data_IF_150611964609
#
_entry.id   IF_150611964609
#
_cell.length_a   1.000
_cell.length_b   1.000
_cell.length_c   1.000
_cell.angle_alpha   90.00
_cell.angle_beta   90.00
_cell.angle_gamma   90.00
#
_symmetry.space_group_name_H-M   'P 1'
#
loop_
_entity.id
_entity.type
_entity.pdbx_description
1 polymer ?
#
# COMPACT_ATOMS: atom_id res chain seq x y z
N UNK A 1 26.49 63.96 26.04
CA UNK A 1 26.97 62.62 25.36
C UNK A 1 26.07 61.89 25.83
N UNK A 2 25.26 60.98 25.08
CA UNK A 2 24.37 59.55 25.14
C UNK A 2 24.66 58.79 24.18
N UNK A 3 25.41 57.89 25.48
CA UNK A 3 25.82 56.31 24.65
C UNK A 3 24.45 56.27 24.26
N UNK A 4 24.19 55.52 23.08
CA UNK A 4 22.97 54.61 22.59
C UNK A 4 23.68 53.12 22.58
N UNK A 5 23.30 52.42 23.37
CA UNK A 5 23.60 50.98 23.37
C UNK A 5 22.28 50.57 22.38
N UNK A 6 23.00 50.05 21.52
CA UNK A 6 22.22 49.17 20.13
C UNK A 6 22.03 48.00 20.80
N UNK A 7 20.82 47.32 21.48
CA UNK A 7 20.11 46.00 21.86
C UNK A 7 20.41 45.02 20.81
N UNK A 8 20.32 44.30 20.21
CA UNK A 8 20.74 43.44 18.98
C UNK A 8 19.93 42.65 19.60
N UNK A 9 18.50 42.25 18.93
CA UNK A 9 17.84 40.93 19.37
C UNK A 9 17.84 40.19 18.55
N UNK A 10 18.80 39.09 18.86
CA UNK A 10 18.82 37.71 18.61
C UNK A 10 17.38 36.90 18.45
N UNK A 11 16.93 37.03 17.34
CA UNK A 11 15.26 36.50 17.17
C UNK A 11 15.82 34.83 16.91
N UNK A 12 15.51 33.33 17.74
CA UNK A 12 15.72 32.33 17.28
C UNK A 12 15.17 31.92 16.20
N UNK A 13 15.40 31.40 15.14
CA UNK A 13 15.05 30.59 13.57
C UNK A 13 14.74 29.26 14.61
N UNK A 14 13.58 28.67 14.66
CA UNK A 14 13.08 27.72 15.15
C UNK A 14 13.11 27.17 14.14
N UNK A 15 14.22 26.57 13.58
CA UNK A 15 14.19 25.52 12.28
C UNK A 15 13.18 24.58 12.69
N UNK A 16 11.80 24.11 12.54
CA UNK A 16 11.06 23.24 12.65
C UNK A 16 11.22 22.05 11.53
N UNK A 17 11.67 20.98 12.31
CA UNK A 17 12.19 19.38 11.37
C UNK A 17 11.00 19.00 10.84
N UNK A 18 10.19 19.62 9.83
CA UNK A 18 9.36 19.14 9.34
C UNK A 18 9.89 17.12 9.30
N UNK A 19 9.07 16.15 10.27
CA UNK A 19 9.52 15.14 9.91
C UNK A 19 8.76 14.61 8.67
N UNK A 20 9.74 14.86 7.48
CA UNK A 20 8.89 14.42 5.75
C UNK A 20 8.51 12.22 6.21
N UNK A 21 7.11 12.59 6.43
CA UNK A 21 6.55 11.78 6.76
C UNK A 21 6.39 10.93 4.86
N UNK A 22 7.56 9.82 4.42
CA UNK A 22 8.10 9.39 3.05
C UNK A 22 6.78 8.15 3.01
N UNK A 23 5.71 8.57 2.11
CA UNK A 23 4.97 7.32 1.62
C UNK A 23 5.22 6.37 1.43
N UNK A 24 5.38 4.92 1.98
CA UNK A 24 6.75 3.57 1.04
C UNK A 24 5.22 2.77 0.80
N UNK A 25 5.66 3.29 -0.31
CA UNK A 25 4.62 2.59 -1.39
C UNK A 25 5.48 1.23 -1.79
N UNK A 26 4.79 0.23 -1.56
CA UNK A 26 6.14 -1.10 -1.70
C UNK A 26 4.86 -2.24 -2.27
N UNK A 27 5.75 -3.54 -2.87
CA UNK A 27 5.27 -5.13 -2.84
C UNK A 27 5.94 -5.98 -1.99
N UNK A 28 5.52 -6.44 -1.65
CA UNK A 28 5.96 -7.44 -0.36
C UNK A 28 4.95 -8.87 -0.54
N UNK A 29 6.05 -10.54 -0.17
CA UNK A 29 5.05 -11.49 -0.19
C UNK A 29 6.04 -12.61 -0.58
N UNK A 30 5.86 -13.70 -0.31
CA UNK A 30 5.99 -15.22 0.05
C UNK A 30 6.31 -15.98 -1.38
N UNK A 31 6.92 -16.87 -1.94
CA UNK A 31 7.43 -17.98 -2.55
C UNK A 31 7.68 -19.12 -2.46
N UNK A 32 6.60 -19.81 -2.53
CA UNK A 32 6.37 -21.33 -2.00
C UNK A 32 6.13 -22.38 -3.21
N UNK A 33 6.15 -23.06 -2.96
CA UNK A 33 5.87 -24.53 -3.90
C UNK A 33 4.31 -24.76 -3.08
N UNK A 34 3.53 -25.92 -4.18
CA UNK A 34 1.93 -26.40 -4.21
C UNK A 34 1.83 -27.26 -2.56
N UNK A 35 2.92 -27.75 -2.34
CA UNK A 35 3.21 -28.52 -0.70
C UNK A 35 3.61 -27.16 0.70
N UNK A 36 3.68 -25.74 0.37
CA UNK A 36 3.85 -25.34 1.14
C UNK A 36 4.92 -24.48 1.68
N UNK A 37 5.85 -25.53 0.80
CA UNK A 37 7.53 -25.39 1.34
C UNK A 37 8.09 -23.92 0.82
N UNK A 38 8.33 -23.05 1.43
CA UNK A 38 9.30 -21.88 1.10
C UNK A 38 10.35 -22.24 -0.09
N UNK A 39 10.50 -21.16 -1.22
CA UNK A 39 11.25 -21.04 -2.36
C UNK A 39 12.55 -20.53 -1.91
N UNK A 40 13.35 -20.02 -1.51
CA UNK A 40 14.76 -19.52 -1.56
C UNK A 40 15.34 -19.06 -3.00
N UNK A 41 16.03 -18.08 -2.94
CA UNK A 41 16.87 -17.46 -4.26
C UNK A 41 15.63 -17.44 -5.73
N UNK A 42 14.13 -17.11 -5.69
CA UNK A 42 13.78 -17.31 -6.23
C UNK A 42 14.07 -15.81 -7.42
N UNK A 43 13.65 -15.55 -8.10
CA UNK A 43 13.59 -14.30 -8.91
C UNK A 43 12.57 -13.56 -9.19
N UNK A 44 12.27 -12.62 -8.21
CA UNK A 44 11.03 -11.46 -8.27
C UNK A 44 11.33 -10.36 -9.42
N UNK A 45 10.47 -10.50 -10.53
CA UNK A 45 10.74 -9.15 -11.29
C UNK A 45 9.40 -8.51 -11.42
N UNK A 46 9.38 -7.08 -11.17
CA UNK A 46 8.20 -6.20 -10.85
C UNK A 46 8.61 -5.42 -12.14
N UNK A 47 7.18 -5.07 -12.89
CA UNK A 47 7.92 -4.18 -14.77
C UNK A 47 6.92 -3.25 -14.24
N UNK A 48 6.61 -2.20 -14.63
CA UNK A 48 5.74 -1.12 -14.45
C UNK A 48 5.35 -0.96 -16.34
N UNK A 49 4.44 -1.14 -16.82
CA UNK A 49 4.34 -1.16 -18.34
C UNK A 49 4.55 0.06 -18.78
N UNK A 50 3.62 1.10 -18.45
CA UNK A 50 3.30 2.42 -18.87
C UNK A 50 5.15 3.06 -19.01
N UNK A 51 5.55 2.70 -17.88
CA UNK A 51 6.97 3.68 -17.59
C UNK A 51 8.40 2.86 -18.25
N UNK A 52 8.35 1.16 -18.57
CA UNK A 52 9.40 0.47 -18.65
C UNK A 52 10.30 0.02 -17.71
N UNK A 53 9.83 0.65 -16.32
CA UNK A 53 10.39 0.23 -15.23
C UNK A 53 10.91 -0.75 -15.06
N UNK A 54 11.80 -1.84 -14.48
CA UNK A 54 11.93 -2.63 -13.89
C UNK A 54 12.54 -2.79 -12.78
N UNK A 55 12.09 -3.55 -12.08
CA UNK A 55 13.15 -4.08 -10.33
C UNK A 55 12.82 -5.51 -10.38
N UNK A 56 13.93 -5.92 -10.48
CA UNK A 56 14.45 -7.42 -9.93
C UNK A 56 15.10 -7.44 -8.78
N UNK A 57 14.20 -8.52 -7.68
CA UNK A 57 14.95 -9.09 -6.40
C UNK A 57 14.80 -10.29 -6.30
N UNK A 58 15.79 -11.22 -5.30
CA UNK A 58 15.78 -12.16 -4.84
C UNK A 58 15.33 -12.93 -3.77
N UNK A 59 14.07 -13.79 -3.60
CA UNK A 59 13.60 -14.34 -2.25
C UNK A 59 15.01 -14.67 -1.19
N UNK A 60 14.31 -14.46 -0.02
CA UNK A 60 15.11 -14.57 1.23
C UNK A 60 15.01 -16.11 1.49
N UNK A 61 15.97 -16.95 2.37
CA UNK A 61 16.35 -18.20 3.04
C UNK A 61 14.41 -18.34 3.56
N UNK A 62 13.80 -17.31 3.63
CA UNK A 62 12.69 -17.42 4.03
C UNK A 62 11.20 -17.53 3.34
N UNK A 63 11.96 -17.50 1.50
CA UNK A 63 11.11 -17.12 0.27
C UNK A 63 10.14 -15.76 0.40
N UNK A 64 10.57 -14.79 1.44
CA UNK A 64 10.13 -13.67 1.46
C UNK A 64 10.95 -12.81 0.42
N UNK A 65 10.24 -11.49 0.16
CA UNK A 65 10.54 -11.02 -0.65
C UNK A 65 9.71 -9.55 -0.79
N UNK A 66 10.98 -8.57 -1.00
CA UNK A 66 9.94 -7.30 -0.88
C UNK A 66 10.68 -6.15 -1.80
N UNK A 67 9.90 -5.12 -2.42
CA UNK A 67 10.24 -3.86 -3.27
C UNK A 67 10.01 -2.73 -2.76
N UNK A 68 10.30 -2.11 -2.60
CA UNK A 68 9.94 -0.68 -1.69
C UNK A 68 9.86 0.53 -2.16
N UNK A 69 9.70 1.64 -2.16
CA UNK A 69 10.29 2.82 -3.23
C UNK A 69 8.89 3.10 -4.17
N UNK A 70 7.97 2.10 -5.00
CA UNK A 70 7.27 2.14 -5.80
C UNK A 70 6.62 3.41 -6.48
N UNK A 71 6.25 3.55 -7.54
CA UNK A 71 5.57 4.66 -8.15
C UNK A 71 3.99 4.12 -7.67
N UNK A 72 3.59 4.76 -7.56
CA UNK A 72 1.49 4.46 -7.88
C UNK A 72 1.40 4.42 -9.16
N UNK A 73 0.34 3.13 -9.87
CA UNK A 73 -0.04 2.61 -11.05
C UNK A 73 0.29 1.15 -11.18
N UNK A 74 0.15 0.37 -12.16
CA UNK A 74 -0.15 -1.00 -12.60
C UNK A 74 1.36 -1.35 -12.58
N UNK A 75 1.30 -2.73 -11.94
CA UNK A 75 2.49 -3.42 -12.56
C UNK A 75 2.41 -4.76 -12.88
N UNK A 76 3.14 -5.92 -13.28
CA UNK A 76 3.20 -7.01 -13.85
C UNK A 76 4.32 -7.09 -12.58
N UNK A 77 4.23 -8.40 -12.36
CA UNK A 77 5.02 -9.14 -11.29
C UNK A 77 5.07 -10.53 -11.77
N UNK A 78 6.49 -10.90 -12.46
CA UNK A 78 6.88 -12.50 -12.44
C UNK A 78 7.93 -12.91 -11.99
N UNK A 79 8.17 -14.07 -11.26
CA UNK A 79 8.64 -15.20 -10.44
C UNK A 79 9.04 -16.04 -10.90
N UNK A 80 10.14 -16.49 -10.60
CA UNK A 80 11.17 -17.53 -11.70
C UNK A 80 11.70 -18.43 -10.64
N UNK A 81 11.96 -19.40 -10.72
CA UNK A 81 13.03 -19.91 -9.86
C UNK A 81 13.22 -21.33 -10.32
N UNK A 82 14.64 -22.18 -10.33
CA UNK A 82 15.36 -23.16 -10.69
C UNK A 82 14.27 -24.50 -10.27
N UNK A 83 13.47 -25.19 -11.79
CA UNK A 83 12.83 -26.39 -11.49
C UNK A 83 11.50 -26.40 -11.50
N UNK A 84 11.03 -24.90 -11.46
CA UNK A 84 9.85 -24.46 -11.40
C UNK A 84 8.90 -23.82 -12.61
N UNK A 85 8.03 -23.80 -12.79
CA UNK A 85 7.10 -22.87 -14.02
C UNK A 85 7.09 -21.85 -13.10
N UNK A 86 7.66 -20.32 -14.40
CA UNK A 86 7.19 -19.26 -13.87
C UNK A 86 5.98 -18.83 -13.94
N UNK A 87 5.41 -18.28 -12.93
CA UNK A 87 4.36 -17.31 -12.77
C UNK A 87 4.58 -15.93 -12.73
N UNK A 88 3.22 -15.39 -13.84
CA UNK A 88 3.26 -13.94 -14.19
C UNK A 88 1.82 -13.51 -13.42
N UNK A 89 1.98 -12.51 -12.96
CA UNK A 89 0.49 -11.35 -12.71
C UNK A 89 0.54 -10.69 -12.95
N UNK A 90 -0.37 -9.99 -13.87
CA UNK A 90 -0.13 -8.77 -14.78
C UNK A 90 -1.57 -8.32 -14.03
N UNK A 91 -2.08 -6.77 -14.17
CA UNK A 91 -2.95 -5.49 -13.47
C UNK A 91 -2.76 -5.66 -11.61
N UNK A 92 -1.80 -5.57 -11.13
CA UNK A 92 -1.48 -5.62 -9.75
C UNK A 92 -1.65 -3.95 -10.17
N UNK A 93 -2.26 -2.86 -9.12
CA UNK A 93 -2.61 -1.58 -9.08
C UNK A 93 -2.47 -1.19 -7.89
N UNK A 94 -1.48 -0.14 -7.84
CA UNK A 94 -0.39 0.45 -6.27
C UNK A 94 -0.80 1.60 -6.00
N UNK A 95 -1.60 2.02 -4.99
CA UNK A 95 -1.78 2.81 -4.82
C UNK A 95 -0.82 4.06 -3.79
N UNK A 96 -0.67 5.25 -3.48
CA UNK A 96 0.36 5.92 -2.61
C UNK A 96 -0.06 5.80 -1.65
N UNK A 97 1.34 5.23 -0.77
CA UNK A 97 1.41 4.26 0.39
C UNK A 97 1.13 3.24 0.76
N UNK A 98 0.77 2.55 -0.60
CA UNK A 98 -0.07 1.26 -0.15
C UNK A 98 1.21 0.09 -0.23
N UNK A 99 1.28 -1.05 1.01
CA UNK A 99 1.67 -2.09 0.50
C UNK A 99 0.78 -2.98 0.00
N UNK A 100 1.40 -3.65 -1.05
CA UNK A 100 0.64 -4.58 -1.15
C UNK A 100 1.20 -6.06 -1.23
N UNK A 101 0.86 -6.82 -0.84
CA UNK A 101 0.92 -8.25 -0.37
C UNK A 101 0.49 -9.49 -1.01
N UNK A 102 1.77 -10.02 -2.34
CA UNK A 102 1.40 -10.88 -3.05
C UNK A 102 2.52 -11.91 -3.01
N UNK A 103 1.65 -13.17 -2.64
CA UNK A 103 2.35 -14.57 -2.46
C UNK A 103 1.64 -15.41 -3.66
N UNK A 104 2.64 -16.27 -4.00
CA UNK A 104 3.46 -17.21 -5.56
C UNK A 104 3.50 -18.61 -5.42
N UNK A 105 2.56 -19.50 -5.87
CA UNK A 105 2.49 -20.54 -5.64
C UNK A 105 3.00 -21.35 -6.69
N UNK A 106 4.80 -21.55 -6.94
CA UNK A 106 5.38 -22.07 -8.37
C UNK A 106 5.24 -23.41 -7.86
N UNK A 107 4.79 -24.27 -9.35
CA UNK A 107 4.47 -25.23 -10.04
C UNK A 107 6.16 -26.06 -10.46
N UNK A 108 6.08 -27.28 -10.34
CA UNK A 108 7.57 -27.96 -10.43
C UNK A 108 7.09 -28.00 -11.73
N UNK A 109 8.07 -27.80 -12.87
CA UNK A 109 8.10 -27.78 -14.31
C UNK A 109 9.22 -27.24 -15.26
N UNK A 110 9.85 -27.38 -16.44
CA UNK A 110 10.46 -26.37 -16.80
C UNK A 110 10.16 -24.90 -16.69
N UNK A 111 11.14 -24.36 -16.87
CA UNK A 111 11.13 -22.42 -16.52
C UNK A 111 10.80 -22.25 -17.64
N UNK A 112 10.82 -22.41 -18.55
CA UNK A 112 10.02 -21.90 -20.02
C UNK A 112 8.69 -22.18 -20.41
N UNK A 113 7.98 -22.78 -19.30
CA UNK A 113 6.08 -23.02 -19.23
C UNK A 113 6.04 -21.38 -18.66
N UNK A 114 5.24 -20.80 -18.87
CA UNK A 114 4.42 -19.79 -18.31
C UNK A 114 3.34 -19.51 -17.83
N UNK A 115 2.75 -19.88 -16.09
CA UNK A 115 1.15 -19.68 -15.77
C UNK A 115 0.71 -17.99 -15.80
N UNK A 116 0.22 -17.59 -17.00
CA UNK A 116 -0.56 -15.73 -16.52
C UNK A 116 -1.40 -16.18 -15.79
N UNK A 117 -1.92 -15.01 -15.06
CA UNK A 117 -2.57 -15.14 -13.88
C UNK A 117 -2.74 -13.49 -14.08
N UNK A 118 -3.96 -13.24 -13.87
CA UNK A 118 -4.81 -11.96 -14.12
C UNK A 118 -5.08 -11.57 -12.98
N UNK A 119 -4.81 -10.59 -12.54
CA UNK A 119 -4.88 -10.24 -11.24
C UNK A 119 -6.39 -9.52 -10.97
N UNK A 120 -7.69 -10.69 -10.55
CA UNK A 120 -8.97 -10.52 -10.30
C UNK A 120 -8.78 -9.09 -9.22
N UNK A 121 -9.46 -8.00 -9.38
CA UNK A 121 -9.79 -7.03 -8.54
C UNK A 121 -8.94 -6.87 -7.84
N UNK A 122 -8.80 -5.53 -6.63
CA UNK A 122 -8.10 -4.90 -5.55
C UNK A 122 -7.86 -5.99 -4.97
N UNK A 123 -6.50 -6.56 -4.56
CA UNK A 123 -5.88 -7.05 -3.60
C UNK A 123 -5.81 -5.97 -2.08
N UNK A 124 -7.11 -6.13 -1.83
CA UNK A 124 -6.69 -4.99 -0.83
C UNK A 124 -6.37 -5.41 0.84
N UNK A 125 -4.96 -5.80 0.49
CA UNK A 125 -4.72 -6.05 2.11
C UNK A 125 -3.59 -4.91 2.27
N UNK A 126 -4.49 -3.60 2.78
CA UNK A 126 -3.63 -2.37 3.54
C UNK A 126 -2.89 -3.03 4.75
N UNK A 127 -1.56 -3.30 5.13
CA UNK A 127 -1.62 -3.18 6.17
C UNK A 127 -0.82 -2.29 6.73
N UNK A 128 -1.87 -1.38 6.52
CA UNK A 128 -1.99 -0.09 7.44
C UNK A 128 -2.85 -0.02 8.03
N UNK A 129 -2.76 0.09 9.44
CA UNK A 129 -3.14 0.10 11.00
C UNK A 129 -3.94 2.02 10.68
N UNK A 130 -4.50 2.73 9.39
CA UNK A 130 -5.24 3.85 9.24
C UNK A 130 -6.36 3.43 9.68
N UNK A 131 -6.98 3.68 11.11
CA UNK A 131 -8.36 3.72 11.27
C UNK A 131 -9.32 4.85 10.13
N UNK A 132 -9.75 3.72 9.06
CA UNK A 132 -10.95 4.95 8.00
C UNK A 132 -11.04 3.77 7.11
N UNK A 133 -12.59 2.85 7.79
CA UNK A 133 -13.49 2.96 7.05
C UNK A 133 -13.91 3.54 5.98
N UNK A 134 -13.82 3.08 4.59
CA UNK A 134 -14.19 3.45 3.29
C UNK A 134 -15.61 2.98 2.88
N UNK A 135 -16.95 4.03 3.46
CA UNK A 135 -17.67 3.13 3.56
C UNK A 135 -18.19 3.11 1.86
N UNK A 136 -18.28 1.57 1.32
CA UNK A 136 -18.59 1.91 -0.27
C UNK A 136 -20.20 2.67 -0.83
N UNK A 137 -20.32 2.96 -1.67
CA UNK A 137 -21.86 3.51 -2.17
C UNK A 137 -22.45 2.55 -2.03
N UNK A 138 -22.61 0.61 -2.47
CA UNK A 138 -23.74 0.39 -2.41
C UNK A 138 -23.75 -0.12 -0.67
N UNK A 139 -23.52 -0.12 0.07
CA UNK A 139 -23.52 -0.02 1.67
C UNK A 139 -24.13 1.06 1.92
N UNK A 140 -24.37 2.22 1.24
CA UNK A 140 -25.11 3.05 1.36
C UNK A 140 -26.33 3.42 0.79
N UNK A 141 -26.66 2.76 -0.13
CA UNK A 141 -27.98 2.44 -0.57
C UNK A 141 -28.78 1.44 -0.25
N UNK A 142 -28.46 0.23 0.21
CA UNK A 142 -29.13 -0.31 0.81
C UNK A 142 -29.17 -0.30 2.92
N UNK A 143 -28.99 0.74 3.48
CA UNK A 143 -28.98 0.93 4.44
C UNK A 143 -30.54 1.08 4.58
N UNK A 144 -31.27 1.14 5.45
CA UNK A 144 -32.28 1.74 5.75
C UNK A 144 -32.18 3.18 6.36
N UNK A 145 -32.16 4.42 6.00
CA UNK A 145 -32.02 5.63 6.44
C UNK A 145 -33.11 6.22 6.57
N UNK A 146 -33.63 6.11 7.77
CA UNK A 146 -35.33 6.83 8.37
C UNK A 146 -34.40 8.58 7.93
N UNK A 147 -35.42 8.67 7.03
CA UNK A 147 -35.22 10.67 6.42
C UNK A 147 -33.83 10.94 5.81
N UNK A 148 -33.35 10.00 4.96
CA UNK A 148 -32.29 10.41 4.33
C UNK A 148 -31.07 11.15 4.72
N UNK A 149 -30.81 11.47 5.91
CA UNK A 149 -29.84 12.18 7.14
C UNK A 149 -28.95 11.42 6.91
N UNK A 150 -27.83 11.45 6.00
CA UNK A 150 -26.26 10.97 5.84
C UNK A 150 -25.63 11.42 6.64
N UNK A 151 -25.76 12.44 7.78
CA UNK A 151 -24.97 12.26 8.58
C UNK A 151 -25.20 11.55 9.99
N UNK A 152 -26.33 10.30 9.62
CA UNK A 152 -26.55 9.85 10.87
C UNK A 152 -25.81 8.37 10.52
N UNK A 153 -24.97 8.45 9.10
CA UNK A 153 -24.00 7.38 8.95
C UNK A 153 -22.52 7.72 9.64
N UNK A 154 -22.39 8.95 10.37
CA UNK A 154 -21.26 9.34 10.36
C UNK A 154 -20.81 8.71 12.15
N UNK A 155 -21.99 8.25 13.12
CA UNK A 155 -22.24 7.81 14.21
C UNK A 155 -22.52 6.24 14.45
N UNK A 156 -22.16 5.92 13.21
CA UNK A 156 -21.86 4.51 13.02
C UNK A 156 -20.27 4.03 13.01
N UNK A 157 -19.36 5.48 12.84
CA UNK A 157 -18.07 5.03 13.14
C UNK A 157 -17.04 4.92 14.75
N UNK A 158 -16.80 4.25 14.99
CA UNK A 158 -16.46 4.43 16.42
C UNK A 158 -15.61 5.22 16.62
N UNK A 159 -16.13 6.08 17.67
CA UNK A 159 -15.17 7.38 18.20
C UNK A 159 -15.88 8.60 17.68
N UNK A 160 -16.64 8.82 16.18
CA UNK A 160 -17.31 10.17 16.01
C UNK A 160 -18.80 10.75 17.01
N UNK A 161 -18.84 11.43 17.45
CA UNK A 161 -19.31 12.60 18.23
C UNK A 161 -19.86 13.94 17.45
N UNK A 162 -21.38 13.80 17.55
CA UNK A 162 -21.98 15.23 17.13
C UNK A 162 -21.53 16.22 17.79
N UNK A 163 -21.27 17.46 17.22
CA UNK A 163 -21.30 18.83 17.61
C UNK A 163 -22.10 19.20 18.28
N UNK A 164 -22.61 20.06 19.37
CA UNK A 164 -22.90 20.25 20.40
C UNK A 164 -24.31 21.21 19.02
N UNK A 165 -25.17 20.78 19.46
CA UNK A 165 -26.73 21.72 18.71
C UNK A 165 -26.33 23.01 19.44
N UNK A 166 -26.19 24.10 18.91
CA UNK A 166 -25.83 25.33 19.09
C UNK A 166 -27.41 25.87 19.12
N UNK A 167 -28.52 25.79 19.94
CA UNK A 167 -29.74 26.26 20.31
C UNK A 167 -29.64 27.67 20.64
N UNK A 168 -29.99 28.17 19.66
CA UNK A 168 -30.30 30.16 19.44
C UNK A 168 -31.53 30.24 20.81
N UNK A 169 -31.22 30.78 21.50
CA UNK A 169 -32.28 31.37 22.36
C UNK A 169 -33.10 32.75 21.75
#
# INVERSE_FOLDING_TARGET
MTRFEKILILLPVSAGLGLAQTLDTAILGTVTDPSGAVIPSASVTIAQPVTGRTNTVTTSNGGTYEVRYLFPGEYTVEVSATGFKTERRTGVVLQTGQQARLDFSLRLGPVAERTDVVAEAPLIQTENAALGEVISQERIQNLPLNGRRFLDLATLTPGARYPPTISSA
#
